data_IF_838994511212
#
_entry.id   IF_838994511212
#
_cell.length_a   1.000
_cell.length_b   1.000
_cell.length_c   1.000
_cell.angle_alpha   90.00
_cell.angle_beta   90.00
_cell.angle_gamma   90.00
#
_symmetry.space_group_name_H-M   'P 1'
#
loop_
_entity.id
_entity.type
_entity.pdbx_description
1 polymer ?
#
# COMPACT_ATOMS: atom_id res chain seq x y z
N UNK A 1 7.34 -32.05 -9.09
CA UNK A 1 5.69 -32.09 -9.73
C UNK A 1 6.14 -33.81 -10.12
N UNK A 2 6.97 -34.46 -10.66
CA UNK A 2 7.08 -36.14 -10.97
C UNK A 2 6.72 -37.22 -9.65
N UNK A 3 7.47 -36.58 -8.47
CA UNK A 3 7.40 -37.30 -7.66
C UNK A 3 6.11 -37.41 -6.87
N UNK A 4 5.23 -36.08 -7.43
CA UNK A 4 3.97 -36.14 -6.55
C UNK A 4 2.67 -36.92 -7.14
N UNK A 5 2.84 -36.61 -8.55
CA UNK A 5 2.14 -37.56 -9.55
C UNK A 5 2.43 -39.06 -9.40
N UNK A 6 3.84 -39.54 -8.65
CA UNK A 6 3.56 -40.64 -8.04
C UNK A 6 2.93 -40.80 -7.30
N UNK A 7 3.26 -40.33 -6.21
CA UNK A 7 2.99 -40.78 -4.93
C UNK A 7 1.12 -40.96 -4.37
N UNK A 8 0.79 -39.67 -5.39
CA UNK A 8 -0.78 -39.52 -5.27
C UNK A 8 -1.30 -40.76 -6.25
N UNK A 9 -0.65 -41.59 -6.89
CA UNK A 9 -1.14 -42.77 -7.57
C UNK A 9 -1.48 -43.54 -6.71
N UNK A 10 0.09 -44.32 -6.07
CA UNK A 10 0.15 -45.54 -5.18
C UNK A 10 -1.03 -44.76 -4.17
N UNK A 11 -1.09 -43.54 -3.60
CA UNK A 11 -2.35 -43.32 -2.56
C UNK A 11 -3.47 -43.87 -2.83
N UNK A 12 -3.68 -43.45 -4.14
CA UNK A 12 -4.99 -43.65 -5.11
C UNK A 12 -5.57 -45.46 -5.24
N UNK A 13 -4.21 -45.81 -5.26
CA UNK A 13 -4.62 -47.50 -5.84
C UNK A 13 -4.79 -47.98 -4.14
N UNK A 14 -4.40 -47.31 -2.97
CA UNK A 14 -4.91 -47.82 -1.72
C UNK A 14 -5.15 -46.64 -1.09
N UNK A 15 -6.55 -46.43 0.05
CA UNK A 15 -6.34 -44.74 0.35
C UNK A 15 -6.31 -44.97 1.52
N UNK A 16 -6.75 -46.32 2.35
CA UNK A 16 -6.21 -46.72 3.76
C UNK A 16 -5.38 -46.85 3.72
N UNK A 17 -4.56 -46.76 3.21
CA UNK A 17 -2.90 -46.60 4.01
C UNK A 17 -2.22 -45.42 4.39
N UNK A 18 -1.91 -45.07 5.61
CA UNK A 18 -1.44 -44.53 6.49
C UNK A 18 -0.05 -44.14 5.96
N UNK A 19 1.11 -44.64 5.44
CA UNK A 19 2.27 -44.51 5.07
C UNK A 19 2.34 -44.19 3.84
N UNK A 20 1.35 -44.77 2.76
CA UNK A 20 1.23 -43.83 0.93
C UNK A 20 0.87 -42.67 1.61
N UNK A 21 -0.46 -42.08 2.44
CA UNK A 21 -0.71 -40.96 2.48
C UNK A 21 0.94 -40.18 3.15
N UNK A 22 1.17 -40.28 4.43
CA UNK A 22 2.66 -39.41 4.94
C UNK A 22 3.18 -39.29 3.81
N UNK A 23 3.20 -40.06 2.53
CA UNK A 23 3.92 -39.69 1.34
C UNK A 23 3.95 -39.28 0.10
N UNK A 24 2.77 -39.15 0.69
CA UNK A 24 2.30 -38.10 -0.78
C UNK A 24 1.86 -36.66 -0.09
N UNK A 25 1.55 -36.59 0.98
CA UNK A 25 1.82 -35.64 1.66
C UNK A 25 2.92 -35.11 2.11
N UNK A 26 3.91 -35.73 1.68
CA UNK A 26 5.38 -35.18 2.06
C UNK A 26 6.14 -34.47 0.58
N UNK A 27 5.33 -35.60 -0.81
CA UNK A 27 5.74 -34.92 -1.87
C UNK A 27 4.80 -33.47 -2.15
N UNK A 28 3.23 -33.61 -1.93
CA UNK A 28 2.60 -32.44 -1.91
C UNK A 28 3.50 -30.43 -1.59
N UNK A 29 4.10 -31.34 -0.14
CA UNK A 29 4.74 -30.12 0.45
C UNK A 29 5.69 -29.77 -0.15
N UNK A 30 6.97 -30.88 -0.58
CA UNK A 30 7.63 -30.59 -1.63
C UNK A 30 7.43 -29.89 -3.00
N UNK A 31 6.08 -29.73 -3.62
CA UNK A 31 5.65 -29.64 -4.70
C UNK A 31 5.35 -28.04 -4.34
N UNK A 32 4.77 -27.91 -3.11
CA UNK A 32 4.45 -26.88 -3.42
C UNK A 32 5.33 -25.35 -2.58
N UNK A 33 6.12 -25.97 -2.21
CA UNK A 33 7.79 -24.97 -1.48
C UNK A 33 8.31 -24.69 -3.00
N UNK A 34 8.58 -25.50 -3.66
CA UNK A 34 9.06 -25.85 -4.81
C UNK A 34 8.66 -24.23 -6.10
N UNK A 35 6.98 -24.32 -6.48
CA UNK A 35 6.45 -24.24 -7.17
C UNK A 35 5.96 -22.70 -6.59
N UNK A 36 5.92 -22.28 -4.97
CA UNK A 36 6.21 -21.06 -4.28
C UNK A 36 7.09 -20.37 -4.41
N UNK A 37 8.43 -20.84 -4.94
CA UNK A 37 9.86 -20.27 -4.96
C UNK A 37 9.67 -19.81 -6.46
N UNK A 38 9.17 -20.90 -7.88
CA UNK A 38 9.20 -20.54 -8.79
C UNK A 38 8.04 -19.13 -9.26
N UNK A 39 7.56 -19.15 -8.26
CA UNK A 39 6.52 -17.93 -8.40
C UNK A 39 6.99 -16.29 -7.79
N UNK A 40 7.58 -16.32 -6.84
CA UNK A 40 8.89 -15.69 -5.75
C UNK A 40 9.77 -15.34 -6.86
N UNK A 41 10.54 -15.95 -7.57
CA UNK A 41 11.33 -15.97 -9.12
C UNK A 41 10.86 -15.35 -10.04
N UNK A 42 9.62 -15.60 -11.25
CA UNK A 42 8.72 -14.90 -11.62
C UNK A 42 8.30 -13.69 -11.06
N UNK A 43 7.86 -13.36 -9.62
CA UNK A 43 7.33 -11.85 -9.47
C UNK A 43 8.47 -10.93 -9.51
N UNK A 44 9.37 -11.44 -9.05
CA UNK A 44 11.02 -10.53 -8.89
C UNK A 44 11.57 -9.99 -10.20
N UNK A 45 11.49 -11.33 -11.36
CA UNK A 45 11.54 -10.72 -12.57
C UNK A 45 10.25 -9.51 -13.19
N UNK A 46 9.49 -9.84 -12.83
CA UNK A 46 8.07 -8.85 -13.88
C UNK A 46 8.64 -7.63 -13.16
N UNK A 47 9.08 -7.39 -11.39
CA UNK A 47 9.61 -6.23 -10.45
C UNK A 47 10.40 -5.51 -11.20
N UNK A 48 11.76 -6.48 -11.71
CA UNK A 48 13.01 -5.88 -12.19
C UNK A 48 12.70 -4.94 -14.15
N UNK A 49 11.69 -5.82 -14.56
CA UNK A 49 11.12 -4.82 -15.44
C UNK A 49 10.38 -4.06 -15.96
N UNK A 50 9.37 -4.03 -14.65
CA UNK A 50 9.17 -2.76 -14.18
C UNK A 50 9.71 -1.72 -14.32
N UNK A 51 11.24 -1.71 -13.05
CA UNK A 51 12.21 -1.04 -13.04
C UNK A 51 12.94 -0.64 -13.92
N UNK A 52 13.18 -1.68 -14.75
CA UNK A 52 13.93 -1.15 -16.04
C UNK A 52 12.65 -0.21 -17.06
N UNK A 53 11.58 -0.69 -16.77
CA UNK A 53 10.32 0.66 -17.79
C UNK A 53 10.37 1.89 -16.90
N UNK A 54 10.86 2.17 -15.90
CA UNK A 54 10.88 3.53 -15.16
C UNK A 54 12.06 4.18 -15.55
N UNK A 55 13.37 3.37 -15.50
CA UNK A 55 14.16 4.42 -15.88
C UNK A 55 14.20 4.75 -17.41
N UNK A 56 13.98 3.92 -17.86
CA UNK A 56 13.97 4.45 -19.60
C UNK A 56 13.02 5.40 -19.67
N UNK A 57 11.75 5.84 -18.94
CA UNK A 57 10.70 6.35 -19.08
C UNK A 57 10.94 8.17 -18.45
N UNK A 58 12.24 8.10 -17.38
CA UNK A 58 12.95 9.23 -16.87
C UNK A 58 14.02 9.72 -17.65
N UNK A 59 14.79 8.88 -18.75
CA UNK A 59 15.37 9.53 -19.36
C UNK A 59 14.73 9.76 -20.15
N UNK A 60 13.42 9.60 -21.14
CA UNK A 60 12.86 10.28 -22.13
C UNK A 60 12.36 11.15 -21.44
N UNK A 61 11.57 11.49 -20.42
CA UNK A 61 11.31 13.07 -19.38
C UNK A 61 12.28 13.60 -19.30
N UNK A 62 13.38 13.02 -19.38
CA UNK A 62 14.95 14.36 -19.12
C UNK A 62 15.01 14.88 -20.57
N UNK A 63 14.81 14.38 -21.74
CA UNK A 63 14.68 14.41 -22.84
C UNK A 63 14.17 15.65 -23.10
N UNK A 64 12.26 15.55 -23.20
CA UNK A 64 11.52 16.69 -23.32
C UNK A 64 11.81 17.61 -22.31
N UNK A 65 12.61 17.76 -21.08
CA UNK A 65 13.16 19.07 -20.68
C UNK A 65 13.83 19.61 -21.09
N UNK A 66 14.84 18.94 -21.75
CA UNK A 66 15.98 19.42 -22.89
C UNK A 66 15.84 19.69 -24.23
N UNK A 67 14.43 19.86 -25.01
CA UNK A 67 14.47 20.10 -25.46
C UNK A 67 14.70 21.55 -26.28
N UNK A 68 15.25 22.19 -27.59
CA UNK A 68 15.55 23.19 -27.79
C UNK A 68 14.75 24.07 -28.26
N UNK A 69 13.54 23.63 -29.36
CA UNK A 69 12.76 24.48 -30.11
C UNK A 69 11.53 22.91 -29.85
N UNK A 70 10.24 24.00 -30.87
CA UNK A 70 9.26 23.26 -30.85
C UNK A 70 8.91 21.71 -31.41
N UNK A 71 10.05 21.82 -32.28
CA UNK A 71 10.13 20.60 -33.31
C UNK A 71 10.24 19.32 -32.59
N UNK A 72 11.52 19.66 -31.86
CA UNK A 72 12.24 18.93 -31.11
C UNK A 72 11.25 18.52 -30.19
N UNK A 73 10.61 19.13 -29.31
CA UNK A 73 9.82 19.08 -28.14
C UNK A 73 8.68 17.82 -28.74
N UNK A 74 8.53 18.20 -29.72
CA UNK A 74 7.27 17.37 -30.14
C UNK A 74 7.69 16.28 -30.26
N UNK A 75 8.71 15.91 -30.84
CA UNK A 75 9.10 14.46 -31.24
C UNK A 75 9.89 13.83 -30.50
N UNK A 76 10.65 14.38 -29.31
CA UNK A 76 10.80 13.35 -27.51
C UNK A 76 9.65 13.50 -27.02
N UNK A 77 8.67 14.41 -27.09
CA UNK A 77 7.45 13.99 -26.46
C UNK A 77 6.57 12.86 -26.92
N UNK A 78 6.92 12.91 -28.41
CA UNK A 78 6.02 11.66 -28.87
C UNK A 78 6.36 10.43 -28.54
N UNK A 79 8.26 10.23 -27.53
CA UNK A 79 8.71 9.25 -27.82
C UNK A 79 8.38 9.13 -26.45
N UNK A 80 8.64 9.68 -25.10
CA UNK A 80 8.34 9.70 -24.11
C UNK A 80 6.21 9.33 -23.56
N UNK A 81 5.94 9.73 -24.76
CA UNK A 81 4.31 8.73 -24.72
C UNK A 81 4.65 7.54 -24.80
N UNK A 82 5.39 6.55 -25.97
CA UNK A 82 5.28 5.26 -26.23
C UNK A 82 5.91 4.72 -25.42
N UNK A 83 7.07 5.42 -24.23
CA UNK A 83 7.73 4.62 -22.96
C UNK A 83 6.24 5.20 -21.77
N UNK A 84 5.86 5.44 -21.88
CA UNK A 84 4.64 5.63 -20.75
C UNK A 84 3.64 4.81 -21.36
N UNK A 85 3.10 4.40 -22.29
CA UNK A 85 2.20 3.83 -22.37
C UNK A 85 2.71 2.20 -22.03
N UNK A 86 3.87 1.99 -22.35
CA UNK A 86 4.78 0.32 -21.93
C UNK A 86 4.46 0.45 -20.21
N UNK A 87 5.26 1.47 -20.09
CA UNK A 87 5.13 1.38 -18.09
C UNK A 87 4.05 1.34 -17.61
N UNK A 88 2.82 1.97 -18.38
CA UNK A 88 1.20 2.26 -17.34
C UNK A 88 1.07 0.57 -17.67
N UNK A 89 0.91 -0.44 -18.82
CA UNK A 89 0.77 -1.45 -18.89
C UNK A 89 1.75 -2.52 -17.82
N UNK A 90 2.85 -2.43 -17.62
CA UNK A 90 3.22 -2.92 -16.29
C UNK A 90 2.69 -2.78 -15.31
N UNK A 91 2.96 -1.27 -14.66
CA UNK A 91 2.25 -0.97 -13.51
C UNK A 91 0.82 -0.92 -13.51
N UNK A 92 -0.39 -1.50 -14.32
CA UNK A 92 -1.24 -1.71 -13.95
C UNK A 92 -1.24 -3.12 -13.71
N UNK A 93 -0.36 -4.43 -14.25
CA UNK A 93 -0.89 -5.39 -13.95
C UNK A 93 0.04 -5.66 -12.46
N UNK A 94 1.22 -4.71 -12.10
CA UNK A 94 1.54 -5.10 -10.66
C UNK A 94 0.79 -4.50 -9.66
N UNK A 95 0.07 -3.10 -10.03
CA UNK A 95 -1.85 -2.76 -9.14
C UNK A 95 -2.24 -4.05 -8.76
N UNK A 96 -2.59 -4.97 -9.66
CA UNK A 96 -3.28 -6.02 -9.42
C UNK A 96 -2.66 -7.39 -8.37
N UNK A 97 -1.40 -7.36 -8.31
CA UNK A 97 -0.67 -8.50 -7.71
C UNK A 97 -0.41 -8.20 -6.50
N UNK A 98 0.00 -6.79 -6.01
CA UNK A 98 -0.06 -6.01 -5.15
C UNK A 98 -0.88 -6.85 -3.97
N UNK A 99 -0.81 -6.88 -2.81
CA UNK A 99 -1.62 -7.50 -1.90
C UNK A 99 -2.01 -6.61 -0.83
N UNK A 100 -1.18 -5.66 -0.08
CA UNK A 100 -1.89 -4.09 0.74
C UNK A 100 -2.65 -3.55 -0.65
N UNK A 101 -4.20 -3.39 -0.26
CA UNK A 101 -4.63 -2.51 -0.26
C UNK A 101 -3.93 -0.60 -1.00
N UNK A 102 -3.45 -0.32 0.29
CA UNK A 102 -2.72 0.58 0.72
C UNK A 102 -1.85 1.06 -0.67
N UNK A 103 -0.90 -0.09 -0.95
CA UNK A 103 -0.06 0.10 -1.86
C UNK A 103 -0.90 0.36 -3.25
N UNK A 104 -1.51 -0.71 -3.34
CA UNK A 104 -2.61 -0.37 -4.62
C UNK A 104 -3.08 0.91 -4.79
N UNK A 105 -3.74 1.53 -3.91
CA UNK A 105 -4.55 2.79 -4.44
C UNK A 105 -2.96 3.95 -4.59
N UNK A 106 -1.62 3.79 -3.74
CA UNK A 106 -0.86 4.68 -4.07
C UNK A 106 -0.18 4.73 -5.41
N UNK A 107 -0.22 3.00 -5.81
CA UNK A 107 0.19 2.69 -7.50
C UNK A 107 -0.51 3.56 -8.08
N UNK A 108 -2.42 3.02 -7.77
CA UNK A 108 -3.45 3.87 -8.84
C UNK A 108 -3.28 5.31 -9.16
N UNK A 109 -2.59 5.88 -7.63
CA UNK A 109 -2.78 7.11 -7.65
C UNK A 109 -1.22 8.02 -8.59
N UNK A 110 -0.36 7.57 -8.49
CA UNK A 110 1.36 7.92 -8.98
C UNK A 110 0.89 7.87 -10.47
N UNK A 111 -0.07 6.33 -11.15
CA UNK A 111 -0.23 6.24 -12.66
C UNK A 111 -1.05 7.45 -12.82
N UNK A 112 -2.12 7.90 -11.75
CA UNK A 112 -3.09 8.85 -12.53
C UNK A 112 -2.41 9.89 -12.67
N UNK A 113 -1.68 10.49 -11.93
CA UNK A 113 -0.63 11.84 -11.59
C UNK A 113 0.20 12.15 -12.61
N UNK A 114 0.89 10.94 -13.11
CA UNK A 114 2.10 10.59 -14.05
C UNK A 114 0.82 10.84 -15.19
N UNK A 115 0.04 10.30 -15.51
CA UNK A 115 -1.14 10.35 -16.68
C UNK A 115 -1.26 12.15 -16.91
N UNK A 116 -1.68 13.00 -16.02
CA UNK A 116 -2.29 13.82 -15.88
C UNK A 116 -0.76 15.07 -15.87
N UNK A 117 0.49 14.91 -15.51
CA UNK A 117 1.11 16.01 -15.34
C UNK A 117 2.00 16.06 -16.59
N UNK A 118 1.94 14.58 -17.45
CA UNK A 118 2.98 14.05 -18.62
C UNK A 118 1.47 15.23 -19.78
N UNK A 119 0.49 15.13 -19.68
CA UNK A 119 0.17 15.93 -20.83
C UNK A 119 0.53 17.59 -20.53
N UNK A 120 0.25 18.29 -18.70
CA UNK A 120 0.80 19.40 -19.05
C UNK A 120 2.08 19.73 -19.00
N UNK A 121 3.13 19.09 -18.96
CA UNK A 121 4.27 18.89 -19.46
C UNK A 121 4.95 19.34 -20.64
N UNK A 122 3.90 19.08 -21.92
CA UNK A 122 4.14 19.23 -23.26
C UNK A 122 4.26 20.80 -22.78
N UNK A 123 2.74 21.04 -22.98
CA UNK A 123 2.16 22.59 -22.63
C UNK A 123 2.92 23.61 -22.15
N UNK A 124 3.58 23.42 -20.69
CA UNK A 124 4.55 24.07 -20.04
C UNK A 124 6.12 24.23 -20.68
N UNK A 125 6.36 22.94 -21.14
CA UNK A 125 7.93 23.18 -22.18
C UNK A 125 7.56 24.28 -23.51
N UNK A 126 6.69 23.75 -24.11
CA UNK A 126 6.03 25.01 -25.20
C UNK A 126 6.26 26.08 -24.94
N UNK A 127 5.26 26.71 -23.72
CA UNK A 127 5.21 28.06 -22.91
C UNK A 127 6.41 28.55 -22.99
N UNK A 128 7.23 27.85 -22.62
CA UNK A 128 8.99 28.23 -22.11
C UNK A 128 9.92 28.20 -23.25
N UNK A 129 9.51 27.63 -24.46
CA UNK A 129 10.43 27.99 -25.50
C UNK A 129 9.75 28.99 -26.40
N UNK A 130 8.90 29.55 -25.97
CA UNK A 130 8.22 30.66 -26.74
C UNK A 130 8.52 31.88 -26.17
N UNK A 131 8.92 31.80 -24.58
CA UNK A 131 8.40 32.93 -23.92
C UNK A 131 10.09 32.80 -23.05
N UNK A 132 11.03 32.09 -23.60
CA UNK A 132 12.15 32.05 -22.57
C UNK A 132 12.70 33.04 -21.65
N UNK A 133 12.54 34.23 -21.68
CA UNK A 133 12.67 35.79 -20.64
C UNK A 133 11.21 35.30 -19.78
N UNK A 134 10.61 34.85 -19.57
CA UNK A 134 9.24 35.18 -18.79
C UNK A 134 9.82 34.18 -17.19
N UNK A 135 10.15 34.49 -16.75
CA UNK A 135 10.62 33.45 -15.39
C UNK A 135 9.57 32.90 -14.93
N UNK A 136 8.03 32.95 -14.85
CA UNK A 136 7.10 32.48 -14.41
C UNK A 136 7.19 31.26 -15.51
N UNK A 137 7.19 30.98 -16.66
CA UNK A 137 7.11 29.79 -17.57
C UNK A 137 8.70 28.63 -17.63
N UNK A 138 9.14 28.94 -16.87
CA UNK A 138 10.52 28.09 -16.84
C UNK A 138 10.07 27.80 -14.84
N UNK A 139 9.98 28.56 -14.60
CA UNK A 139 8.66 27.72 -12.81
C UNK A 139 8.31 27.43 -13.01
N UNK A 140 6.81 27.04 -13.93
CA UNK A 140 6.00 26.38 -14.15
C UNK A 140 6.53 25.10 -14.87
N UNK A 141 7.15 25.28 -15.88
CA UNK A 141 8.00 23.95 -16.44
C UNK A 141 8.45 22.59 -14.96
N UNK A 142 9.70 23.61 -14.92
CA UNK A 142 10.45 22.79 -14.06
C UNK A 142 9.36 22.15 -12.72
N UNK A 143 8.36 22.79 -12.26
CA UNK A 143 7.39 22.70 -11.31
C UNK A 143 6.59 20.89 -11.89
N UNK A 144 6.07 21.30 -13.18
CA UNK A 144 5.46 20.64 -13.54
C UNK A 144 6.42 19.16 -13.42
N UNK A 145 7.93 19.40 -14.52
CA UNK A 145 8.53 17.87 -14.34
C UNK A 145 9.11 17.61 -13.24
N UNK A 146 9.17 18.01 -12.20
CA UNK A 146 9.33 17.47 -10.73
C UNK A 146 8.13 16.60 -10.36
N UNK A 147 7.15 17.52 -10.54
CA UNK A 147 5.50 16.51 -10.49
C UNK A 147 5.42 14.86 -11.06
N UNK A 148 5.77 15.25 -12.30
CA UNK A 148 6.00 13.75 -12.98
C UNK A 148 7.24 13.04 -12.64
N UNK A 149 8.21 13.49 -12.24
CA UNK A 149 9.67 12.72 -11.22
C UNK A 149 8.70 12.15 -10.36
N UNK A 150 8.35 12.53 -9.19
CA UNK A 150 7.16 12.90 -7.91
C UNK A 150 6.51 11.02 -8.35
N UNK A 151 5.93 11.26 -9.39
CA UNK A 151 4.90 9.84 -9.67
C UNK A 151 5.51 9.04 -10.26
N UNK A 152 6.96 9.05 -10.64
CA UNK A 152 7.54 8.13 -11.42
C UNK A 152 7.85 7.07 -10.16
N UNK A 153 8.44 8.03 -9.38
CA UNK A 153 8.94 7.49 -8.02
C UNK A 153 8.05 6.74 -7.08
N UNK A 154 6.72 7.65 -7.17
CA UNK A 154 5.87 6.58 -6.58
C UNK A 154 5.56 5.16 -6.87
N UNK A 155 5.64 5.41 -8.52
CA UNK A 155 5.33 3.65 -8.96
C UNK A 155 6.30 3.22 -8.76
N UNK A 156 8.22 3.88 -8.58
CA UNK A 156 8.87 2.39 -8.21
C UNK A 156 8.65 2.53 -6.77
N UNK A 157 8.53 3.27 -6.13
CA UNK A 157 8.19 2.84 -4.01
C UNK A 157 6.92 1.64 -4.25
N UNK A 158 5.85 2.10 -4.86
CA UNK A 158 5.11 1.37 -5.00
C UNK A 158 5.11 -0.24 -5.13
N UNK A 159 5.78 -0.48 -6.58
CA UNK A 159 6.44 -1.70 -7.26
C UNK A 159 6.66 -2.20 -6.37
N UNK A 160 7.90 -1.74 -5.75
CA UNK A 160 8.82 -2.20 -4.75
C UNK A 160 8.50 -3.04 -3.64
N UNK A 161 7.27 -1.98 -3.09
CA UNK A 161 6.28 -2.74 -2.11
C UNK A 161 6.34 -4.42 -1.88
N UNK A 162 6.90 -4.53 -0.52
CA UNK A 162 6.78 -5.98 -0.11
C UNK A 162 6.11 -6.17 1.16
N UNK A 163 5.26 -6.73 0.58
CA UNK A 163 4.62 -7.17 1.78
C UNK A 163 5.47 -7.18 3.18
N UNK A 164 5.07 -6.30 4.14
CA UNK A 164 6.16 -6.65 5.63
C UNK A 164 4.89 -7.61 6.03
N UNK A 165 4.94 -8.86 5.82
CA UNK A 165 5.10 -9.80 7.36
C UNK A 165 4.55 -8.65 8.60
N UNK A 166 3.77 -8.06 8.93
CA UNK A 166 3.08 -7.79 10.41
C UNK A 166 1.42 -7.26 9.79
N UNK A 167 0.53 -8.63 10.69
CA UNK A 167 -1.19 -7.97 11.17
C UNK A 167 -0.92 -6.92 11.90
N UNK A 168 0.23 -6.57 12.08
CA UNK A 168 0.45 -5.71 13.40
C UNK A 168 0.64 -3.97 13.26
N UNK A 169 0.38 -3.95 11.31
CA UNK A 169 -0.13 -2.85 10.91
C UNK A 169 -0.90 -2.29 10.25
N UNK A 170 -1.78 -1.88 11.53
CA UNK A 170 -3.41 -1.39 11.45
C UNK A 170 -3.43 -0.64 9.87
N UNK A 171 -4.76 -0.21 9.46
CA UNK A 171 -5.33 0.26 8.25
C UNK A 171 -4.67 1.80 8.15
N UNK A 172 -3.36 2.06 7.48
CA UNK A 172 -3.10 3.26 7.52
C UNK A 172 -3.49 3.70 6.37
N UNK A 173 -4.44 4.94 6.30
CA UNK A 173 -4.82 6.00 5.39
C UNK A 173 -6.22 5.71 5.67
N UNK A 174 -7.41 5.89 4.77
CA UNK A 174 -8.62 6.20 4.65
C UNK A 174 -9.13 5.42 5.40
N UNK A 175 -9.85 5.56 6.52
CA UNK A 175 -10.56 4.99 7.36
C UNK A 175 -10.13 4.13 8.24
N UNK A 176 -8.73 4.98 8.60
CA UNK A 176 -7.86 3.97 9.53
C UNK A 176 -8.27 4.33 11.10
N UNK A 177 -9.12 5.50 11.63
CA UNK A 177 -9.77 5.36 12.78
C UNK A 177 -11.35 5.07 12.84
N UNK A 178 -11.90 4.29 11.25
CA UNK A 178 -12.82 3.51 11.89
C UNK A 178 -12.58 2.34 11.84
N UNK A 179 -11.24 1.67 11.30
CA UNK A 179 -10.67 0.27 11.19
C UNK A 179 -10.32 0.03 12.96
N UNK A 180 -9.51 1.01 13.67
CA UNK A 180 -9.71 1.18 15.07
C UNK A 180 -10.21 0.74 15.83
N UNK A 181 -11.63 1.93 15.39
CA UNK A 181 -12.83 1.64 16.08
C UNK A 181 -13.50 0.04 15.94
N UNK A 182 -13.43 -0.21 14.99
CA UNK A 182 -14.33 -1.31 14.88
C UNK A 182 -13.17 -3.18 15.45
N UNK A 183 -11.68 -2.84 15.29
CA UNK A 183 -11.01 -3.87 15.69
C UNK A 183 -11.04 -3.19 17.33
N UNK A 184 -11.70 -2.34 17.84
CA UNK A 184 -11.27 -2.38 19.61
C UNK A 184 -12.86 -3.10 20.00
N UNK A 185 -13.76 -2.72 19.05
CA UNK A 185 -15.28 -3.29 19.78
C UNK A 185 -15.16 -4.76 19.70
N UNK A 186 -14.41 -5.66 18.61
CA UNK A 186 -14.38 -7.21 18.57
C UNK A 186 -13.40 -7.52 19.96
N UNK A 187 -12.04 -6.32 20.21
CA UNK A 187 -11.27 -6.96 21.29
C UNK A 187 -11.78 -6.83 22.43
N UNK A 188 -12.72 -6.34 22.71
CA UNK A 188 -13.06 -5.43 24.33
C UNK A 188 -14.12 -6.71 24.89
N UNK A 189 -14.65 -7.88 24.01
CA UNK A 189 -14.97 -8.60 24.64
C UNK A 189 -14.44 -9.75 25.00
N UNK A 190 -14.25 -10.00 26.36
CA UNK A 190 -13.00 -11.19 26.52
C UNK A 190 -13.72 -11.82 27.36
N UNK A 191 -13.22 -13.47 27.41
CA UNK A 191 -13.90 -14.78 28.42
C UNK A 191 -13.31 -14.03 29.79
N UNK A 192 -14.09 -13.82 30.73
CA UNK A 192 -13.83 -13.79 31.72
C UNK A 192 -13.20 -14.76 32.58
N UNK A 193 -12.92 -16.20 32.24
CA UNK A 193 -12.69 -17.31 32.81
C UNK A 193 -10.94 -17.26 32.05
N UNK A 194 -10.27 -16.58 31.18
CA UNK A 194 -8.77 -16.69 30.75
C UNK A 194 -8.24 -15.21 30.57
N UNK A 195 -9.19 -14.18 31.45
CA UNK A 195 -8.73 -12.99 31.74
C UNK A 195 -7.53 -12.55 32.46
N UNK A 196 -6.62 -12.11 31.75
CA UNK A 196 -5.00 -11.90 32.42
C UNK A 196 -4.77 -10.27 32.36
N UNK A 197 -4.91 -9.55 33.21
CA UNK A 197 -4.50 -8.38 33.67
C UNK A 197 -3.38 -7.63 32.74
N UNK A 198 -2.65 -8.40 33.59
CA UNK A 198 -1.28 -7.89 32.83
C UNK A 198 -0.74 -8.00 31.70
N UNK A 199 -1.85 -9.33 30.95
CA UNK A 199 -1.60 -8.88 29.17
C UNK A 199 -2.68 -8.46 28.66
N UNK A 200 -4.02 -7.79 28.83
CA UNK A 200 -5.20 -7.38 28.34
C UNK A 200 -5.29 -5.95 28.41
N UNK A 201 -4.53 -5.36 29.36
CA UNK A 201 -4.71 -3.80 30.29
C UNK A 201 -4.27 -2.99 29.22
N UNK A 202 -2.83 -3.34 29.21
CA UNK A 202 -1.78 -2.56 28.43
C UNK A 202 -2.11 -2.29 26.68
N UNK A 203 -2.92 -3.59 26.59
CA UNK A 203 -3.35 -3.53 24.85
C UNK A 203 -4.37 -2.43 24.36
N UNK A 204 -5.23 -2.75 25.33
CA UNK A 204 -6.71 -2.11 25.65
C UNK A 204 -6.61 -1.02 25.78
N UNK A 205 -5.82 -0.22 26.46
CA UNK A 205 -5.32 0.69 26.90
C UNK A 205 -4.67 1.65 26.24
N UNK A 206 -3.73 1.25 25.29
CA UNK A 206 -2.39 1.21 23.90
C UNK A 206 -3.75 1.65 22.77
N UNK A 207 -4.36 0.47 22.42
CA UNK A 207 -5.67 0.67 21.16
C UNK A 207 -6.18 1.90 21.57
N UNK A 208 -7.15 2.55 22.65
CA UNK A 208 -8.06 3.24 23.00
C UNK A 208 -6.98 4.30 22.75
N UNK A 209 -6.14 4.18 23.51
CA UNK A 209 -5.19 6.10 23.09
C UNK A 209 -4.71 6.08 21.66
N UNK A 210 -4.78 4.98 20.98
CA UNK A 210 -4.69 5.02 19.06
C UNK A 210 -5.52 5.91 18.98
N UNK A 211 -7.52 4.98 18.89
CA UNK A 211 -8.41 6.30 18.99
C UNK A 211 -8.57 7.31 19.40
N UNK A 212 -8.44 7.63 20.65
CA UNK A 212 -8.28 8.92 21.12
C UNK A 212 -7.44 10.12 20.51
N UNK A 213 -6.05 9.94 20.17
CA UNK A 213 -4.98 10.38 18.80
C UNK A 213 -5.85 11.02 17.69
N UNK A 214 -6.33 9.65 17.42
CA UNK A 214 -7.42 9.95 16.05
C UNK A 214 -8.42 10.92 16.29
N UNK A 215 -9.27 10.82 16.96
CA UNK A 215 -10.09 11.59 17.19
C UNK A 215 -9.68 13.28 17.48
N UNK A 216 -8.32 12.93 18.33
CA UNK A 216 -8.04 14.97 18.75
C UNK A 216 -7.71 15.25 17.49
N UNK A 217 -6.92 14.68 16.40
CA UNK A 217 -6.75 15.44 14.83
C UNK A 217 -7.71 15.97 14.08
N UNK A 218 -8.78 15.02 14.10
CA UNK A 218 -10.51 15.94 14.58
C UNK A 218 -10.86 16.90 14.83
N UNK A 219 -10.67 16.92 15.88
CA UNK A 219 -11.38 18.03 16.97
C UNK A 219 -10.36 18.75 17.21
N UNK A 220 -9.34 18.71 17.00
CA UNK A 220 -7.79 20.16 16.43
C UNK A 220 -8.00 20.91 15.36
N UNK A 221 -8.90 20.35 14.48
CA UNK A 221 -8.82 20.48 12.76
C UNK A 221 -8.92 22.11 12.86
N UNK A 222 -8.51 23.04 12.08
CA UNK A 222 -9.12 24.24 11.99
C UNK A 222 -10.32 24.27 11.19
N UNK A 223 -10.79 23.31 10.69
CA UNK A 223 -12.19 23.44 10.10
C UNK A 223 -13.29 22.87 11.37
N UNK A 224 -12.95 22.60 12.64
CA UNK A 224 -13.78 22.02 13.13
C UNK A 224 -14.35 22.98 13.95
N UNK A 225 -15.69 23.00 14.39
CA UNK A 225 -16.50 24.12 14.83
C UNK A 225 -16.23 23.71 17.16
N UNK A 226 -16.05 24.90 17.59
CA UNK A 226 -15.72 24.91 19.10
C UNK A 226 -16.70 23.47 19.94
N UNK A 227 -17.81 23.64 19.48
CA UNK A 227 -19.29 23.07 20.29
C UNK A 227 -18.84 21.61 19.68
N UNK A 228 -17.93 21.32 18.48
CA UNK A 228 -18.26 19.47 18.22
C UNK A 228 -16.65 19.10 18.67
N UNK A 229 -15.44 20.03 19.02
CA UNK A 229 -14.57 19.65 19.91
C UNK A 229 -15.10 19.69 20.75
N UNK A 230 -15.58 20.43 21.76
CA UNK A 230 -15.60 19.89 22.96
C UNK A 230 -16.53 18.78 23.26
N UNK A 231 -17.48 18.45 22.48
CA UNK A 231 -17.85 17.20 22.61
C UNK A 231 -17.12 16.11 22.13
N UNK A 232 -16.33 16.15 21.19
CA UNK A 232 -15.63 14.96 20.70
C UNK A 232 -14.38 14.97 21.91
N UNK A 233 -14.19 15.73 22.45
CA UNK A 233 -12.84 15.76 23.97
C UNK A 233 -13.93 15.03 24.99
N UNK A 234 -15.07 15.03 25.21
CA UNK A 234 -15.93 15.20 26.47
C UNK A 234 -15.81 13.41 25.93
N UNK A 235 -16.52 12.92 25.04
CA UNK A 235 -16.30 11.73 24.25
C UNK A 235 -15.52 10.75 24.74
N UNK A 236 -14.21 10.88 24.28
CA UNK A 236 -12.97 10.91 24.40
C UNK A 236 -12.99 10.11 25.80
N UNK A 237 -13.25 11.04 26.95
CA UNK A 237 -13.04 11.00 28.57
C UNK A 237 -13.94 10.30 28.56
N UNK A 238 -14.84 10.41 28.08
CA UNK A 238 -16.20 9.20 29.09
C UNK A 238 -15.73 7.61 28.47
N UNK A 239 -15.45 7.60 26.80
CA UNK A 239 -14.94 6.14 27.24
C UNK A 239 -13.64 5.30 27.86
N UNK A 240 -12.67 6.69 27.83
CA UNK A 240 -11.46 6.27 28.96
C UNK A 240 -12.08 5.86 29.76
N UNK A 241 -12.94 6.59 30.32
CA UNK A 241 -13.59 6.00 32.28
C UNK A 241 -14.43 5.00 32.02
N UNK A 242 -15.09 4.94 30.79
CA UNK A 242 -15.44 3.34 30.44
C UNK A 242 -15.10 1.97 30.62
N UNK A 243 -13.75 2.55 29.98
CA UNK A 243 -12.98 1.34 29.91
C UNK A 243 -12.12 0.55 31.19
N UNK A 244 -11.89 1.90 31.68
CA UNK A 244 -11.51 1.47 33.36
C UNK A 244 -12.06 1.06 33.96
N UNK A 245 -13.81 1.29 34.24
CA UNK A 245 -14.81 0.64 35.00
C UNK A 245 -14.55 -0.71 34.34
N UNK A 246 -14.86 -1.14 33.34
CA UNK A 246 -14.93 -2.51 32.96
C UNK A 246 -13.62 -3.32 33.05
N UNK A 247 -12.41 -2.92 33.26
CA UNK A 247 -11.01 -3.25 33.26
C UNK A 247 -11.37 -3.72 35.03
N UNK A 248 -12.17 -2.91 35.70
CA UNK A 248 -12.07 -3.30 37.16
C UNK A 248 -12.99 -4.51 37.80
N UNK A 249 -14.27 -4.31 36.70
CA UNK A 249 -15.26 -5.60 36.67
C UNK A 249 -15.01 -7.02 35.79
N UNK A 250 -13.51 -7.13 35.02
CA UNK A 250 -13.22 -8.05 34.95
C UNK A 250 -12.30 -8.43 36.18
N UNK A 251 -11.52 -7.59 37.06
CA UNK A 251 -10.83 -8.24 38.12
C UNK A 251 -11.61 -8.49 39.02
N UNK A 252 -12.79 -7.89 39.93
CA UNK A 252 -13.70 -8.41 40.33
C UNK A 252 -14.38 -9.97 40.04
N UNK A 253 -14.80 -9.96 38.79
CA UNK A 253 -15.01 -12.11 38.51
C UNK A 253 -13.88 -12.45 38.52
N UNK A 254 -12.42 -12.20 38.49
CA UNK A 254 -11.73 -13.33 38.74
C UNK A 254 -11.30 -13.97 39.91
N UNK A 255 -11.23 -13.00 40.96
CA UNK A 255 -11.25 -12.83 42.74
C UNK A 255 -12.66 -14.20 42.94
#
# INVERSE_FOLDING_TARGET
GETMRVASSEFADDPCSSVKRGTMVRAARALLSAVTRLLILADMADVMRLLSHLKIVEEALEAVKNATNEQDLANRFKEFGKEMVKLNYVAARRQQELKDPHCRDEMAAARGALKKNATMLYTASQAFLRHPDVAATRANRDYVFKQVQEAIAGISNAAQATSPTDENKGHTGIGELAAALNEFDNKIILDPMTFSEARFRPSLEERLESIISGAALMADSSCTRDDRRERIVAECNAVRQALQDLLSEYMNNVS
#
